data_IF_878965231603
#
_entry.id   IF_878965231603
#
_cell.length_a   1.000
_cell.length_b   1.000
_cell.length_c   1.000
_cell.angle_alpha   90.00
_cell.angle_beta   90.00
_cell.angle_gamma   90.00
#
_symmetry.space_group_name_H-M   'P 1'
#
loop_
_entity.id
_entity.type
_entity.pdbx_description
1 polymer ?
#
# COMPACT_ATOMS: atom_id res chain seq x y z
N UNK A 1 -36.26 -17.46 19.51
CA UNK A 1 -35.31 -16.37 20.09
C UNK A 1 -33.91 -16.15 19.89
N UNK A 2 -33.23 -15.62 19.16
CA UNK A 2 -31.65 -15.93 19.19
C UNK A 2 -31.26 -14.98 19.88
N UNK A 3 -30.73 -14.56 21.05
CA UNK A 3 -30.20 -13.51 21.48
C UNK A 3 -28.52 -13.29 21.05
N UNK A 4 -28.99 -12.14 19.96
CA UNK A 4 -27.35 -12.24 19.51
C UNK A 4 -26.49 -11.28 20.79
N UNK A 5 -25.39 -12.56 21.47
CA UNK A 5 -24.53 -11.98 21.82
C UNK A 5 -23.71 -10.92 21.18
N UNK A 6 -23.67 -9.71 21.44
CA UNK A 6 -23.20 -8.80 20.63
C UNK A 6 -22.25 -8.32 21.88
N UNK A 7 -21.19 -9.21 21.97
CA UNK A 7 -20.12 -8.58 22.88
C UNK A 7 -18.81 -9.30 21.67
N UNK A 8 -18.52 -8.89 20.76
CA UNK A 8 -17.49 -9.03 19.51
C UNK A 8 -16.88 -7.82 20.10
N UNK A 9 -15.99 -8.08 20.83
CA UNK A 9 -14.70 -6.64 21.13
C UNK A 9 -14.96 -5.72 20.63
N UNK A 10 -15.35 -4.83 21.40
CA UNK A 10 -15.71 -3.42 21.49
C UNK A 10 -13.81 -2.99 21.87
N UNK A 11 -12.82 -3.73 21.02
CA UNK A 11 -11.46 -3.34 20.87
C UNK A 11 -11.70 -1.98 20.04
N UNK A 12 -10.45 -1.32 20.58
CA UNK A 12 -10.38 -0.11 19.67
C UNK A 12 -8.80 -0.10 19.24
N UNK A 13 -8.61 0.24 18.29
CA UNK A 13 -6.93 0.19 17.68
C UNK A 13 -6.65 1.32 17.23
N UNK A 14 -5.72 2.25 17.09
CA UNK A 14 -5.31 3.13 17.28
C UNK A 14 -4.51 3.42 15.69
N UNK A 15 -5.31 4.35 15.02
CA UNK A 15 -4.57 4.86 13.15
C UNK A 15 -3.56 5.22 13.08
N UNK A 16 -2.69 4.83 12.57
CA UNK A 16 -1.22 4.98 12.88
C UNK A 16 -1.17 6.04 12.14
N UNK A 17 -1.55 6.84 11.31
CA UNK A 17 -1.79 8.09 10.35
C UNK A 17 -2.16 9.37 11.26
N UNK A 18 -3.57 9.66 11.58
CA UNK A 18 -4.00 10.37 12.76
C UNK A 18 -3.88 10.32 13.98
N UNK A 19 -3.87 9.09 14.94
CA UNK A 19 -3.38 8.92 16.24
C UNK A 19 -5.17 8.25 16.67
N UNK A 20 -6.16 8.21 15.98
CA UNK A 20 -7.50 8.46 16.36
C UNK A 20 -7.76 7.48 16.91
N UNK A 21 -8.31 6.85 18.47
CA UNK A 21 -8.51 5.50 18.36
C UNK A 21 -9.95 4.68 17.49
N UNK A 22 -9.85 3.97 16.95
CA UNK A 22 -11.29 3.04 16.52
C UNK A 22 -11.63 2.22 16.67
N UNK A 23 -12.66 2.11 16.33
CA UNK A 23 -13.18 0.48 16.42
C UNK A 23 -12.78 -0.37 15.68
N UNK A 24 -12.38 -1.78 16.08
CA UNK A 24 -11.75 -2.45 15.35
C UNK A 24 -12.31 -2.63 13.88
N UNK A 25 -13.69 -3.24 14.43
CA UNK A 25 -14.45 -3.33 12.67
C UNK A 25 -14.63 -2.50 12.19
N UNK A 26 -14.51 -0.77 12.17
CA UNK A 26 -14.14 0.08 11.28
C UNK A 26 -12.46 0.48 10.89
N UNK A 27 -11.96 -0.10 11.30
CA UNK A 27 -10.46 -0.18 10.79
C UNK A 27 -10.24 -0.68 9.90
N UNK A 28 -9.14 -0.38 9.02
CA UNK A 28 -8.54 -0.48 7.76
C UNK A 28 -7.38 -1.27 8.39
N UNK A 29 -6.59 -2.40 7.69
CA UNK A 29 -5.61 -3.10 7.76
C UNK A 29 -4.70 -2.47 6.86
N UNK A 30 -3.35 -1.47 7.33
CA UNK A 30 -2.51 -1.53 6.32
C UNK A 30 -1.40 -2.39 6.06
N UNK A 31 -1.13 -3.06 5.16
CA UNK A 31 0.13 -3.39 4.90
C UNK A 31 1.14 -2.86 4.03
N UNK A 32 2.30 -2.43 4.88
CA UNK A 32 3.16 -1.44 4.76
C UNK A 32 3.93 -1.93 3.29
N UNK A 33 3.72 -3.46 2.69
CA UNK A 33 4.40 -4.02 1.57
C UNK A 33 3.48 -4.16 0.41
N UNK A 34 2.52 -4.03 0.70
CA UNK A 34 1.52 -3.39 -0.32
C UNK A 34 0.93 -4.43 -0.88
N UNK A 35 1.24 -6.12 -0.21
CA UNK A 35 0.85 -6.96 -0.51
C UNK A 35 -0.19 -7.86 0.12
N UNK A 36 -1.79 -6.92 -0.20
CA UNK A 36 -2.99 -7.01 0.19
C UNK A 36 -3.40 -8.62 0.48
N UNK A 37 -3.08 -9.49 -0.42
CA UNK A 37 -3.41 -11.13 -1.13
C UNK A 37 -2.42 -11.95 0.19
N UNK A 38 -1.42 -11.78 0.29
CA UNK A 38 -0.70 -12.99 1.34
C UNK A 38 -0.80 -12.31 3.11
N UNK A 39 -1.55 -12.93 3.73
CA UNK A 39 -1.87 -12.70 4.97
C UNK A 39 -0.96 -14.02 5.94
N UNK A 40 -0.15 -14.63 5.74
CA UNK A 40 0.59 -15.76 6.60
C UNK A 40 1.40 -14.77 6.76
N UNK A 41 2.26 -14.72 8.56
CA UNK A 41 3.14 -15.00 9.03
C UNK A 41 2.88 -12.70 9.66
N UNK A 42 2.14 -12.13 8.98
CA UNK A 42 2.46 -11.25 8.97
C UNK A 42 1.49 -10.28 10.05
N UNK A 43 1.60 -9.13 10.71
CA UNK A 43 1.57 -8.18 11.66
C UNK A 43 0.54 -7.22 10.66
N UNK A 44 -0.33 -6.91 11.10
CA UNK A 44 -0.86 -5.35 10.07
C UNK A 44 -0.93 -4.22 11.57
N UNK A 45 -0.93 -3.40 10.81
CA UNK A 45 -1.21 -1.46 11.34
C UNK A 45 -2.39 -1.36 10.89
N UNK A 46 -3.19 0.12 11.79
CA UNK A 46 -4.21 0.42 11.29
C UNK A 46 -5.02 1.54 11.31
N UNK A 47 -5.33 1.44 9.73
CA UNK A 47 -6.15 3.53 9.74
C UNK A 47 -7.22 3.22 9.56
N UNK A 48 -8.04 4.73 10.23
CA UNK A 48 -9.27 4.86 10.01
C UNK A 48 -9.69 4.83 8.74
N UNK A 49 -10.95 4.88 8.00
CA UNK A 49 -11.35 4.67 7.02
C UNK A 49 -11.00 5.84 5.91
N UNK A 50 -11.15 7.30 6.58
CA UNK A 50 -10.99 8.52 6.11
C UNK A 50 -9.21 8.29 5.55
N UNK A 51 -8.71 7.82 6.29
CA UNK A 51 -6.97 8.09 6.35
C UNK A 51 -6.58 6.94 4.93
N UNK A 52 -7.13 5.52 5.45
CA UNK A 52 -7.39 4.67 4.50
C UNK A 52 -7.68 5.07 2.61
N UNK A 53 -8.80 5.89 2.69
CA UNK A 53 -9.15 6.53 1.62
C UNK A 53 -8.03 7.57 0.55
N UNK A 54 -6.82 8.17 2.01
CA UNK A 54 -6.51 8.92 1.24
C UNK A 54 -4.84 8.38 0.83
N UNK A 55 -5.00 7.34 1.03
CA UNK A 55 -3.66 6.68 0.82
C UNK A 55 -3.52 5.99 -0.90
N UNK A 56 -2.30 5.72 -1.39
CA UNK A 56 -1.93 4.70 -2.31
C UNK A 56 -2.21 3.31 -2.35
N UNK A 57 -2.95 2.87 -3.10
CA UNK A 57 -2.97 0.98 -2.51
C UNK A 57 -2.24 0.28 -3.58
N UNK A 58 -1.16 1.32 -4.87
CA UNK A 58 -0.54 0.46 -5.35
C UNK A 58 0.49 -0.70 -5.15
N UNK A 59 0.79 -1.74 -5.25
CA UNK A 59 2.06 -2.82 -4.56
C UNK A 59 3.31 -1.79 -4.90
N UNK A 60 4.09 -1.89 -3.51
CA UNK A 60 5.26 -1.55 -3.99
C UNK A 60 6.82 -2.04 -3.97
N UNK A 61 6.04 -3.32 -4.56
CA UNK A 61 7.62 -4.43 -4.79
C UNK A 61 7.92 -4.10 -6.12
N UNK A 62 9.34 -4.13 -5.58
CA UNK A 62 10.42 -3.56 -6.54
C UNK A 62 10.52 -1.77 -6.89
N UNK A 63 9.62 -0.78 -6.23
CA UNK A 63 9.30 0.35 -6.27
C UNK A 63 10.23 1.26 -6.13
N UNK A 64 10.83 0.43 -4.62
CA UNK A 64 12.30 1.45 -3.73
C UNK A 64 13.61 0.94 -4.85
N UNK A 65 13.72 0.06 -5.38
CA UNK A 65 14.99 -0.60 -6.33
C UNK A 65 14.63 0.93 -7.37
N UNK A 66 13.31 0.31 -8.26
CA UNK A 66 13.58 1.55 -8.79
C UNK A 66 13.93 3.20 -9.11
N UNK A 67 13.41 3.27 -7.79
CA UNK A 67 13.72 4.89 -7.58
C UNK A 67 15.12 5.15 -7.45
N UNK A 68 15.74 4.49 -6.55
CA UNK A 68 16.95 4.27 -6.47
C UNK A 68 18.03 4.46 -7.19
N UNK A 69 17.53 3.63 -8.35
CA UNK A 69 18.11 3.59 -10.01
C UNK A 69 17.97 4.80 -10.77
N UNK A 70 16.96 5.51 -10.50
CA UNK A 70 16.50 6.74 -11.41
C UNK A 70 17.12 7.99 -11.24
N UNK A 71 17.02 7.83 -9.07
CA UNK A 71 17.43 9.24 -8.00
C UNK A 71 18.97 9.51 -8.77
N UNK A 72 18.90 11.20 -8.45
CA UNK A 72 21.00 11.56 -8.75
C UNK A 72 20.74 12.53 -8.10
N UNK A 73 21.86 12.98 -7.60
CA UNK A 73 22.10 14.27 -6.39
C UNK A 73 22.08 15.36 -7.91
N UNK A 74 20.76 16.58 -6.82
CA UNK A 74 20.72 17.50 -7.95
C UNK A 74 19.54 17.46 -8.95
N UNK A 75 18.86 16.44 -9.08
CA UNK A 75 17.80 16.76 -9.76
C UNK A 75 16.50 17.25 -9.67
N UNK A 76 15.89 18.31 -10.47
CA UNK A 76 14.67 18.29 -9.89
C UNK A 76 13.58 17.82 -10.15
N UNK A 77 12.51 18.04 -9.54
CA UNK A 77 11.55 17.24 -9.16
C UNK A 77 10.83 16.90 -10.77
N UNK A 78 10.80 17.67 -12.15
CA UNK A 78 10.45 17.67 -13.31
C UNK A 78 11.30 16.30 -13.61
N UNK A 79 12.63 16.73 -13.62
CA UNK A 79 13.51 15.44 -14.52
C UNK A 79 13.55 13.95 -13.53
N UNK A 80 12.86 13.73 -12.75
CA UNK A 80 12.87 12.94 -11.48
C UNK A 80 11.62 12.14 -11.85
N UNK A 81 10.54 12.73 -12.45
CA UNK A 81 9.08 12.55 -12.44
C UNK A 81 9.75 11.98 -13.77
N UNK A 82 9.97 12.74 -14.52
CA UNK A 82 9.73 12.33 -16.16
C UNK A 82 10.88 10.72 -16.19
N UNK A 83 11.70 11.02 -15.42
CA UNK A 83 12.64 9.54 -15.65
C UNK A 83 12.16 8.05 -15.02
N UNK A 84 11.11 8.81 -14.28
CA UNK A 84 10.61 7.58 -13.52
C UNK A 84 9.25 7.31 -14.47
N UNK A 85 8.83 8.01 -15.24
CA UNK A 85 7.83 7.87 -15.96
C UNK A 85 8.52 6.95 -17.56
N UNK A 86 9.30 6.99 -17.67
CA UNK A 86 10.22 6.89 -18.39
C UNK A 86 10.38 5.41 -18.36
N UNK A 87 11.05 4.80 -17.01
CA UNK A 87 11.26 3.32 -16.35
C UNK A 87 10.38 2.69 -16.30
N UNK A 88 8.93 2.87 -15.87
CA UNK A 88 8.09 2.52 -15.82
C UNK A 88 7.38 2.12 -17.07
N UNK A 89 7.01 3.16 -18.26
CA UNK A 89 6.88 2.45 -19.79
C UNK A 89 7.95 1.22 -20.22
N UNK A 90 9.37 1.68 -20.09
CA UNK A 90 9.82 0.51 -20.01
C UNK A 90 9.69 -0.84 -19.60
N UNK A 91 9.67 -1.05 -17.93
CA UNK A 91 9.09 -1.96 -17.83
C UNK A 91 7.42 -2.85 -18.35
N UNK A 92 6.75 -2.27 -18.09
CA UNK A 92 5.16 -2.48 -18.78
C UNK A 92 5.94 -3.06 -20.06
N UNK A 93 6.64 -2.40 -20.69
CA UNK A 93 6.74 -2.73 -22.36
C UNK A 93 7.75 -4.34 -22.67
N UNK A 94 8.41 -4.50 -21.68
CA UNK A 94 8.80 -5.40 -21.59
C UNK A 94 8.43 -6.60 -20.92
N UNK A 95 7.38 -6.41 -20.03
CA UNK A 95 6.69 -7.88 -19.51
C UNK A 95 6.03 -8.24 -20.55
N UNK A 96 5.32 -7.03 -20.98
CA UNK A 96 4.03 -7.60 -21.97
C UNK A 96 4.57 -7.80 -23.65
N UNK A 97 5.63 -8.09 -23.49
CA UNK A 97 6.61 -8.65 -24.44
C UNK A 97 6.83 -10.36 -24.27
N UNK A 98 7.21 -10.37 -23.30
CA UNK A 98 7.66 -11.92 -22.52
C UNK A 98 6.24 -12.72 -21.92
N UNK A 99 5.28 -12.11 -21.81
CA UNK A 99 3.85 -12.79 -21.69
C UNK A 99 3.23 -13.44 -23.30
N UNK A 100 3.93 -12.77 -24.15
CA UNK A 100 3.63 -12.94 -25.78
C UNK A 100 4.00 -13.99 -26.15
N UNK A 101 5.33 -14.10 -25.65
CA UNK A 101 6.49 -14.86 -26.11
C UNK A 101 6.40 -15.98 -25.01
N UNK A 102 5.28 -17.02 -24.53
CA UNK A 102 4.64 -18.13 -23.76
C UNK A 102 3.57 -18.56 -24.17
#
# INVERSE_FOLDING_TARGET
MWRSRRSRDRRTVVCIACGDSVLREDAREYDKEGNRWDRRDKSFEYLCTGCDDGICHQPRDGLESLLLSIESDGLSREEFLRRYADAVDESVGSETRSERDR
#
